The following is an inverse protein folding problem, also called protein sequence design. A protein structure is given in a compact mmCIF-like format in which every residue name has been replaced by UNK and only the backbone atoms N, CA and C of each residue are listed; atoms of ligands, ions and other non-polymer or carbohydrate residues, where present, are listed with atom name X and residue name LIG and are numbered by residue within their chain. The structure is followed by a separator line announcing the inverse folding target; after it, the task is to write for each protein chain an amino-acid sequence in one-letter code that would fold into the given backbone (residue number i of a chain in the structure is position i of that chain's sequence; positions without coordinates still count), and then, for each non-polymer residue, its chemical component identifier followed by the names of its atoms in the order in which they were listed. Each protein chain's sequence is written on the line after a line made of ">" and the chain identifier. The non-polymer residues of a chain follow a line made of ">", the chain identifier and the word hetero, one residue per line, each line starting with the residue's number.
data_IF_755475595860
#
_entry.id   IF_755475595860
#
_cell.length_a   1.000
_cell.length_b   1.000
_cell.length_c   1.000
_cell.angle_alpha   90.00
_cell.angle_beta   90.00
_cell.angle_gamma   90.00
#
_symmetry.space_group_name_H-M   'P 1'
#
loop_
_entity.id
_entity.type
_entity.pdbx_description
1 polymer ?
#
# COMPACT_ATOMS: atom_id res chain seq x y z
N UNK A 1 28.19 30.20 -0.17
CA UNK A 1 26.87 29.88 -0.79
C UNK A 1 27.30 27.91 -0.37
N UNK A 2 26.38 28.02 0.25
CA UNK A 2 26.08 26.40 0.54
C UNK A 2 26.32 25.64 -0.88
N UNK A 3 27.23 24.33 -0.96
CA UNK A 3 27.43 23.77 -2.23
C UNK A 3 25.85 23.01 -2.15
N UNK A 4 25.35 23.13 -3.73
CA UNK A 4 24.18 23.07 -4.41
C UNK A 4 24.11 21.06 -3.89
N UNK A 5 23.56 20.80 -3.20
CA UNK A 5 23.15 19.15 -2.80
C UNK A 5 22.26 18.85 -4.09
N UNK A 6 22.88 17.44 -4.15
CA UNK A 6 22.18 17.06 -5.02
C UNK A 6 22.05 15.64 -5.50
N UNK A 7 21.51 14.69 -4.30
CA UNK A 7 21.65 13.09 -4.14
C UNK A 7 20.78 12.17 -5.28
N UNK A 8 21.14 11.45 -5.91
CA UNK A 8 20.63 10.68 -6.83
C UNK A 8 20.39 9.42 -6.38
N UNK A 9 19.35 8.59 -6.37
CA UNK A 9 19.16 7.33 -5.42
C UNK A 9 18.44 6.19 -7.06
N UNK A 10 19.19 5.30 -6.81
CA UNK A 10 18.74 4.34 -7.60
C UNK A 10 18.31 3.10 -6.77
N UNK A 11 16.85 2.84 -7.38
CA UNK A 11 15.91 1.80 -6.57
C UNK A 11 15.77 0.91 -7.53
N UNK A 12 15.43 -0.22 -7.17
CA UNK A 12 15.30 -1.59 -7.29
C UNK A 12 13.96 -2.39 -6.72
N UNK A 13 12.92 -2.44 -7.58
CA UNK A 13 11.79 -3.04 -6.70
C UNK A 13 11.40 -4.25 -6.95
N UNK A 14 11.26 -5.84 -6.66
CA UNK A 14 10.49 -6.86 -7.73
C UNK A 14 10.29 -7.74 -6.59
N UNK A 15 8.70 -8.32 -7.02
CA UNK A 15 8.20 -9.92 -6.46
C UNK A 15 8.90 -10.74 -7.42
N UNK A 16 9.50 -11.66 -6.74
CA UNK A 16 10.48 -12.41 -6.68
C UNK A 16 9.66 -13.92 -7.39
N UNK A 17 8.23 -14.02 -7.19
CA UNK A 17 7.79 -15.02 -6.87
C UNK A 17 8.61 -16.63 -6.31
N UNK A 18 8.54 -16.49 -5.37
CA UNK A 18 9.96 -17.52 -4.78
C UNK A 18 8.74 -18.69 -3.91
N UNK A 19 8.21 -19.19 -4.83
CA UNK A 19 6.84 -19.93 -4.02
C UNK A 19 7.99 -21.21 -3.56
N UNK A 20 7.94 -21.93 -2.82
CA UNK A 20 8.68 -23.02 -2.98
C UNK A 20 7.95 -24.22 -3.83
N UNK A 21 8.20 -25.12 -4.80
CA UNK A 21 7.74 -25.62 -5.51
C UNK A 21 6.80 -25.89 -6.48
N UNK A 22 6.20 -24.43 -6.31
CA UNK A 22 5.64 -23.57 -7.09
C UNK A 22 5.85 -23.09 -8.48
N UNK A 23 6.92 -22.46 -7.74
CA UNK A 23 7.72 -21.19 -8.93
C UNK A 23 8.60 -21.98 -9.88
N UNK A 24 8.37 -21.77 -11.11
CA UNK A 24 9.51 -22.17 -11.80
C UNK A 24 10.51 -21.74 -11.97
N UNK A 25 11.66 -22.87 -12.18
CA UNK A 25 12.92 -22.11 -12.11
C UNK A 25 13.34 -21.36 -11.92
N UNK A 26 13.07 -21.57 -10.21
CA UNK A 26 13.75 -20.63 -9.23
C UNK A 26 15.25 -20.35 -8.94
N UNK A 27 15.98 -21.20 -8.83
CA UNK A 27 16.96 -21.51 -8.70
C UNK A 27 18.09 -20.13 -10.09
N UNK A 28 17.74 -20.80 -11.05
CA UNK A 28 18.17 -19.97 -12.47
C UNK A 28 17.81 -18.42 -12.32
N UNK A 29 16.50 -18.44 -11.94
CA UNK A 29 15.96 -16.82 -11.90
C UNK A 29 16.49 -16.55 -10.92
N UNK A 30 16.87 -16.76 -9.14
CA UNK A 30 17.76 -16.08 -8.44
C UNK A 30 18.89 -16.11 -8.63
N UNK A 31 19.43 -16.80 -9.14
CA UNK A 31 20.92 -16.74 -9.68
C UNK A 31 21.59 -15.54 -10.67
N UNK A 32 20.69 -15.35 -12.04
CA UNK A 32 20.47 -14.57 -12.94
C UNK A 32 19.73 -12.69 -12.22
N UNK A 33 19.36 -12.97 -11.65
CA UNK A 33 18.86 -11.82 -10.16
C UNK A 33 19.88 -11.32 -9.52
N UNK A 34 20.81 -12.05 -8.89
CA UNK A 34 21.55 -11.61 -8.06
C UNK A 34 22.81 -11.19 -9.18
N UNK A 35 22.96 -11.79 -10.19
CA UNK A 35 24.18 -11.00 -11.12
C UNK A 35 23.60 -9.61 -11.91
N UNK A 36 22.41 -9.65 -12.36
CA UNK A 36 21.41 -8.24 -12.60
C UNK A 36 21.33 -7.60 -11.18
N UNK A 37 21.43 -8.01 -10.26
CA UNK A 37 21.62 -6.12 -9.26
C UNK A 37 22.81 -6.37 -9.00
N UNK A 38 23.89 -7.05 -8.98
CA UNK A 38 25.64 -6.42 -9.21
C UNK A 38 26.19 -5.85 -10.36
N UNK A 39 25.54 -6.47 -11.41
CA UNK A 39 25.62 -5.64 -12.72
C UNK A 39 25.67 -3.91 -12.91
N UNK A 40 24.23 -4.06 -12.36
CA UNK A 40 23.18 -2.72 -12.37
C UNK A 40 23.84 -1.87 -11.52
N UNK A 41 23.83 -2.00 -10.27
CA UNK A 41 24.40 -1.58 -8.82
C UNK A 41 23.67 -0.57 -8.38
N UNK A 42 22.87 -0.98 -8.15
CA UNK A 42 21.13 -0.39 -7.56
C UNK A 42 21.81 0.55 -5.93
N UNK A 43 21.18 1.52 -5.45
CA UNK A 43 21.49 2.05 -4.05
C UNK A 43 20.78 0.81 -3.32
N UNK A 44 19.49 0.67 -3.38
CA UNK A 44 18.73 -0.09 -2.87
C UNK A 44 17.89 -1.20 -3.80
N UNK A 45 17.72 -2.53 -3.24
CA UNK A 45 16.88 -3.40 -3.67
C UNK A 45 16.30 -4.23 -2.64
N UNK A 46 14.76 -3.82 -3.10
CA UNK A 46 13.56 -4.00 -2.37
C UNK A 46 12.76 -5.43 -3.28
N UNK A 47 12.63 -6.01 -2.30
CA UNK A 47 12.54 -8.09 -3.01
C UNK A 47 10.85 -7.95 -1.68
N UNK A 48 9.94 -8.63 -2.80
CA UNK A 48 9.08 -9.42 -2.26
C UNK A 48 9.00 -10.79 -2.94
N UNK A 49 8.46 -11.67 -1.98
CA UNK A 49 8.23 -13.30 -2.22
C UNK A 49 9.66 -13.98 -2.40
N UNK A 50 10.41 -13.69 -1.30
CA UNK A 50 11.73 -14.55 -1.11
C UNK A 50 11.45 -15.15 -0.27
N UNK A 51 10.70 -15.83 -0.08
CA UNK A 51 9.77 -17.24 1.03
C UNK A 51 11.14 -18.09 1.52
N UNK A 52 12.20 -18.17 0.59
CA UNK A 52 13.18 -19.01 0.96
C UNK A 52 14.03 -18.61 1.89
N UNK A 53 14.27 -18.82 3.50
CA UNK A 53 15.52 -18.05 3.84
C UNK A 53 17.13 -18.84 2.95
N UNK A 54 16.93 -19.71 2.26
CA UNK A 54 17.95 -20.47 1.73
C UNK A 54 18.17 -19.62 0.89
N UNK A 55 16.96 -19.42 -0.51
CA UNK A 55 17.59 -18.41 -1.34
C UNK A 55 18.08 -16.53 -0.94
N UNK A 56 17.46 -16.57 0.23
CA UNK A 56 17.94 -15.17 0.51
C UNK A 56 18.90 -14.98 0.78
N UNK A 57 19.98 -15.97 1.77
CA UNK A 57 21.38 -16.20 2.12
C UNK A 57 22.10 -16.70 0.98
N UNK A 58 21.50 -17.37 -0.11
CA UNK A 58 22.42 -17.38 -1.71
C UNK A 58 22.45 -16.17 -2.36
N UNK A 59 21.09 -15.17 -2.16
CA UNK A 59 21.35 -14.09 -2.85
C UNK A 59 22.27 -13.25 -2.02
N UNK A 60 22.07 -13.04 -0.57
CA UNK A 60 23.08 -12.13 0.15
C UNK A 60 24.32 -12.37 0.08
N UNK A 61 24.88 -14.19 0.05
CA UNK A 61 26.48 -14.48 0.22
C UNK A 61 26.81 -13.46 -1.74
N UNK A 62 25.89 -13.81 -3.08
CA UNK A 62 26.23 -13.25 -4.20
C UNK A 62 26.40 -11.93 -3.95
N UNK A 63 25.45 -10.97 -3.07
CA UNK A 63 25.22 -9.48 -3.46
C UNK A 63 26.13 -8.78 -2.00
N UNK A 64 26.78 -9.68 -1.42
CA UNK A 64 27.87 -8.87 -0.23
C UNK A 64 28.87 -8.18 -1.16
N UNK A 65 29.41 -8.14 -2.31
CA UNK A 65 30.39 -7.21 -2.65
C UNK A 65 29.69 -6.20 -3.04
N UNK A 66 28.66 -5.81 -3.37
CA UNK A 66 27.80 -4.64 -3.79
C UNK A 66 26.73 -4.21 -2.82
N UNK A 67 26.04 -4.72 -1.88
CA UNK A 67 25.12 -4.52 -1.01
C UNK A 67 25.38 -5.25 0.83
N UNK A 68 26.99 -4.27 0.98
CA UNK A 68 26.88 -5.01 2.13
C UNK A 68 26.23 -4.57 3.58
N UNK A 69 25.08 -4.22 3.66
CA UNK A 69 24.36 -4.60 4.30
C UNK A 69 22.88 -4.86 3.86
N UNK A 70 22.06 -6.46 3.96
CA UNK A 70 20.81 -6.98 3.95
C UNK A 70 19.98 -7.11 5.07
N UNK A 71 18.85 -7.38 5.00
CA UNK A 71 18.03 -7.73 5.63
C UNK A 71 16.78 -8.73 4.70
N UNK A 72 16.26 -9.56 5.87
CA UNK A 72 15.12 -10.37 5.74
C UNK A 72 14.61 -10.57 6.74
N UNK A 73 12.83 -10.11 6.49
CA UNK A 73 11.79 -9.52 7.94
C UNK A 73 10.67 -10.95 7.58
N UNK A 74 11.45 -11.46 9.19
CA UNK A 74 10.12 -12.55 9.41
C UNK A 74 9.14 -12.59 9.78
N UNK A 75 8.10 -13.08 9.51
CA UNK A 75 6.54 -13.31 9.93
C UNK A 75 5.94 -14.95 9.95
N UNK A 76 4.71 -14.39 10.34
CA UNK A 76 4.08 -16.20 10.20
C UNK A 76 4.70 -16.79 10.29
N UNK A 77 3.43 -17.73 9.66
CA UNK A 77 4.35 -19.37 9.24
C UNK A 77 5.49 -19.35 8.72
N UNK A 78 5.22 -19.40 7.56
CA UNK A 78 5.82 -19.07 6.38
C UNK A 78 6.88 -18.01 5.81
N UNK A 79 7.00 -16.63 6.71
CA UNK A 79 7.74 -15.52 6.49
C UNK A 79 6.81 -14.47 6.11
N UNK A 80 7.34 -13.59 5.61
CA UNK A 80 6.86 -12.61 5.32
C UNK A 80 6.90 -12.51 3.53
N UNK A 81 8.01 -13.19 3.12
CA UNK A 81 8.64 -13.06 1.80
C UNK A 81 9.23 -11.52 1.25
N UNK A 82 9.61 -11.01 2.65
CA UNK A 82 10.17 -9.08 1.63
C UNK A 82 11.59 -9.45 2.51
N UNK A 83 12.78 -8.99 1.50
CA UNK A 83 13.84 -8.63 1.98
C UNK A 83 14.37 -7.79 1.22
N UNK A 84 15.92 -7.10 1.63
CA UNK A 84 16.13 -6.02 0.89
C UNK A 84 17.76 -5.93 1.26
N UNK A 85 18.45 -5.19 0.41
CA UNK A 85 19.98 -5.26 -0.25
C UNK A 85 20.25 -3.62 -0.05
N UNK A 86 20.98 -3.29 0.37
CA UNK A 86 21.39 -2.11 0.37
C UNK A 86 22.70 -1.71 0.11
N UNK A 87 23.76 -0.63 -0.66
CA UNK A 87 24.79 -0.30 -0.84
C UNK A 87 25.20 0.79 0.93
N UNK A 88 24.33 0.93 1.41
CA UNK A 88 24.59 1.77 2.55
C UNK A 88 23.88 0.97 3.60
N UNK A 89 24.84 1.85 4.78
CA UNK A 89 24.80 1.07 5.89
C UNK A 89 23.31 1.27 6.44
N UNK A 90 22.86 0.25 7.05
CA UNK A 90 21.30 0.64 7.66
C UNK A 90 21.34 1.10 8.68
N UNK A 91 20.69 1.91 9.28
CA UNK A 91 20.54 2.66 11.07
C UNK A 91 19.82 1.92 11.74
N UNK A 92 18.59 1.82 11.16
CA UNK A 92 17.74 1.20 12.30
C UNK A 92 16.49 0.45 10.87
N UNK A 93 16.10 -0.79 11.83
CA UNK A 93 15.16 -1.64 11.00
C UNK A 93 13.83 -2.00 12.19
N UNK A 94 12.66 -1.76 10.93
CA UNK A 94 11.71 -2.11 11.78
C UNK A 94 10.38 -2.73 11.08
N UNK A 95 9.58 -3.56 11.54
CA UNK A 95 9.01 -4.26 11.17
C UNK A 95 7.36 -4.11 11.52
N UNK A 96 5.94 -3.67 11.05
CA UNK A 96 5.13 -4.20 11.00
C UNK A 96 4.30 -5.18 10.39
N UNK A 97 4.00 -6.13 10.75
CA UNK A 97 3.28 -7.28 10.55
C UNK A 97 1.35 -6.94 10.09
N UNK A 98 1.15 -7.01 9.26
CA UNK A 98 -0.84 -6.53 9.10
C UNK A 98 -1.69 -7.50 9.87
N UNK A 99 -2.91 -6.90 10.32
CA UNK A 99 -3.49 -7.89 11.20
C UNK A 99 -4.27 -8.69 10.62
N UNK A 100 -5.01 -8.45 9.64
CA UNK A 100 -5.40 -9.43 8.75
C UNK A 100 -4.82 -9.98 7.08
N UNK A 101 -4.89 -11.58 7.14
CA UNK A 101 -4.27 -11.95 6.10
C UNK A 101 -5.16 -13.45 5.43
N UNK A 102 -6.04 -12.97 5.55
CA UNK A 102 -7.03 -13.87 4.45
C UNK A 102 -7.64 -14.77 5.76
N UNK A 103 -8.10 -16.15 5.17
CA UNK A 103 -8.63 -16.61 5.72
C UNK A 103 -8.07 -18.70 5.79
N UNK A 104 -8.18 -19.11 6.99
CA UNK A 104 -7.15 -19.90 7.36
C UNK A 104 -8.06 -21.70 6.49
N UNK A 105 -9.13 -21.55 6.51
CA UNK A 105 -9.94 -22.60 5.24
C UNK A 105 -9.61 -22.34 3.86
N UNK A 106 -9.26 -21.10 3.14
CA UNK A 106 -9.03 -21.27 1.88
C UNK A 106 -7.73 -21.79 1.89
N UNK A 107 -7.18 -22.54 1.53
CA UNK A 107 -5.74 -23.43 1.56
C UNK A 107 -5.14 -23.36 0.55
N UNK A 108 -5.84 -23.10 -0.81
CA UNK A 108 -5.50 -22.90 -2.04
C UNK A 108 -5.06 -21.17 -1.88
N UNK A 109 -5.39 -20.12 -1.34
CA UNK A 109 -5.07 -19.02 -0.95
C UNK A 109 -3.88 -18.50 -0.03
N UNK A 110 -2.44 -19.23 -0.60
CA UNK A 110 -1.95 -19.24 0.59
C UNK A 110 -1.52 -17.94 1.78
N UNK A 111 -1.83 -16.78 1.68
CA UNK A 111 -1.47 -15.29 2.06
C UNK A 111 -1.74 -15.65 3.82
N UNK A 112 -2.96 -16.61 4.31
CA UNK A 112 -3.22 -16.63 5.77
C UNK A 112 -1.71 -17.07 6.17
N UNK A 113 -1.36 -18.39 5.67
CA UNK A 113 -0.12 -19.07 6.20
C UNK A 113 1.05 -17.93 6.17
N UNK A 114 1.03 -16.83 5.75
CA UNK A 114 2.09 -15.90 5.55
C UNK A 114 2.11 -14.70 6.13
N UNK A 115 2.65 -14.11 7.14
CA UNK A 115 2.95 -12.96 7.45
C UNK A 115 2.99 -11.38 6.95
N UNK A 116 1.85 -11.04 5.81
CA UNK A 116 2.18 -9.99 4.88
C UNK A 116 2.60 -8.75 6.30
N UNK A 117 3.50 -8.18 5.71
CA UNK A 117 4.09 -6.89 6.59
C UNK A 117 4.37 -6.06 5.72
N UNK A 118 5.24 -4.60 6.55
CA UNK A 118 5.68 -3.88 5.85
C UNK A 118 7.22 -3.68 6.50
N UNK A 119 8.07 -3.57 6.06
CA UNK A 119 9.43 -3.68 6.57
C UNK A 119 9.91 -1.71 6.25
N UNK A 120 10.41 -1.44 7.46
CA UNK A 120 11.02 0.08 7.33
C UNK A 120 12.81 -0.22 7.37
N UNK A 121 13.47 0.51 6.32
CA UNK A 121 15.11 1.05 7.00
C UNK A 121 15.00 2.50 6.47
N UNK A 122 15.88 3.17 7.96
CA UNK A 122 16.14 4.07 7.81
C UNK A 122 17.48 4.28 7.61
N UNK A 123 17.85 5.58 6.37
CA UNK A 123 19.25 5.48 5.78
C UNK A 123 19.60 6.56 6.62
N UNK A 124 21.39 7.22 6.38
CA UNK A 124 21.36 8.30 6.03
C UNK A 124 22.60 8.77 4.97
N UNK A 125 21.82 9.15 4.12
CA UNK A 125 22.72 9.54 3.07
C UNK A 125 23.02 11.00 2.81
N UNK A 126 24.14 11.15 2.96
CA UNK A 126 24.75 12.77 2.06
C UNK A 126 24.37 13.71 3.59
N UNK A 127 23.85 13.14 4.73
CA UNK A 127 23.30 14.26 5.28
C UNK A 127 21.66 14.41 5.44
N UNK A 128 21.04 13.15 4.41
CA UNK A 128 19.80 13.13 4.34
C UNK A 128 19.15 11.80 5.08
N UNK A 129 17.74 11.53 5.93
CA UNK A 129 16.95 11.07 6.35
C UNK A 129 16.48 10.13 5.44
N UNK A 130 16.75 8.89 4.69
CA UNK A 130 15.86 8.23 3.78
C UNK A 130 15.16 7.48 5.13
N UNK A 131 13.59 7.33 4.90
CA UNK A 131 12.52 6.03 5.18
C UNK A 131 12.79 4.74 3.63
N UNK A 132 12.82 3.79 3.63
CA UNK A 132 12.91 3.61 2.85
C UNK A 132 11.52 2.31 3.66
N UNK A 133 10.22 1.75 2.43
CA UNK A 133 9.82 1.22 3.08
C UNK A 133 9.41 -0.59 1.64
N UNK A 134 9.37 -1.77 2.13
CA UNK A 134 9.09 -2.58 1.31
C UNK A 134 7.93 -3.20 1.93
N UNK A 135 6.85 -3.70 1.10
CA UNK A 135 5.72 -4.13 1.55
C UNK A 135 5.44 -5.14 0.63
N UNK A 136 4.57 -5.89 0.88
CA UNK A 136 3.36 -7.11 -0.01
C UNK A 136 2.04 -7.00 0.53
N UNK A 137 1.09 -6.72 0.29
CA UNK A 137 -0.21 -6.73 0.46
C UNK A 137 -0.55 -8.16 0.38
N UNK A 138 -2.29 -8.43 0.49
CA UNK A 138 -2.85 -9.62 0.16
C UNK A 138 -3.11 -9.63 -0.84
N UNK A 139 -2.84 -10.93 -1.61
CA UNK A 139 -3.41 -11.26 -3.32
C UNK A 139 -4.72 -10.63 -3.48
N UNK A 140 -4.88 -10.47 -4.34
CA UNK A 140 -6.22 -10.47 -5.26
C UNK A 140 -6.14 -11.44 -6.43
N UNK A 141 -7.45 -12.50 -5.48
CA UNK A 141 -7.44 -13.85 -6.01
C UNK A 141 -8.37 -13.57 -6.88
N UNK A 142 -9.65 -12.88 -6.88
CA UNK A 142 -11.06 -12.96 -7.90
C UNK A 142 -11.41 -11.66 -7.82
N UNK A 143 -11.25 -11.12 -8.75
CA UNK A 143 -11.69 -8.96 -9.24
C UNK A 143 -12.75 -9.05 -9.02
N UNK A 144 -13.50 -10.39 -9.78
CA UNK A 144 -15.42 -9.97 -9.51
C UNK A 144 -15.98 -10.72 -8.30
N UNK A 145 -15.12 -11.36 -7.50
CA UNK A 145 -15.69 -11.71 -6.40
C UNK A 145 -14.92 -11.74 -5.38
N UNK A 146 -14.25 -10.60 -5.02
CA UNK A 146 -13.55 -10.33 -4.45
C UNK A 146 -13.42 -9.86 -2.46
N UNK A 147 -13.48 -11.33 -1.90
CA UNK A 147 -13.76 -11.68 -0.03
C UNK A 147 -13.44 -11.56 0.74
N UNK A 148 -11.66 -10.65 0.12
CA UNK A 148 -10.39 -9.92 0.80
C UNK A 148 -10.56 -9.06 0.97
N UNK A 149 -11.44 -7.86 -0.37
CA UNK A 149 -11.37 -6.37 -0.19
C UNK A 149 -11.34 -5.80 1.35
N UNK A 150 -11.70 -6.27 2.10
CA UNK A 150 -11.94 -5.65 3.71
C UNK A 150 -10.54 -5.21 4.44
N UNK A 151 -9.94 -7.00 3.80
CA UNK A 151 -8.51 -7.32 4.23
C UNK A 151 -7.41 -6.62 3.56
N UNK A 152 -7.68 -6.52 2.56
CA UNK A 152 -6.35 -5.50 1.82
C UNK A 152 -6.62 -3.68 1.63
N UNK A 153 -7.91 -3.35 2.21
CA UNK A 153 -8.57 -2.18 2.87
C UNK A 153 -7.74 -1.53 4.21
N UNK A 154 -7.67 -2.58 5.24
CA UNK A 154 -7.46 -2.79 6.47
C UNK A 154 -6.07 -2.56 6.47
N UNK A 155 -5.35 -3.77 5.22
CA UNK A 155 -3.78 -3.29 5.01
C UNK A 155 -3.78 -2.41 4.98
N UNK A 156 -3.97 -1.50 3.51
CA UNK A 156 -3.69 -0.22 3.13
C UNK A 156 -3.66 0.67 4.39
N UNK A 157 -4.85 0.55 5.16
CA UNK A 157 -4.85 1.65 6.10
C UNK A 157 -4.24 1.51 7.37
N UNK A 158 -3.42 0.37 7.57
CA UNK A 158 -2.43 0.04 8.50
C UNK A 158 -1.01 0.33 7.91
N UNK A 159 -0.59 0.33 6.77
CA UNK A 159 0.33 0.63 6.19
C UNK A 159 0.72 2.22 5.83
N UNK A 160 -0.65 3.09 5.57
CA UNK A 160 -0.81 4.44 5.30
C UNK A 160 -0.39 5.03 6.81
N UNK A 161 -1.20 4.08 7.78
CA UNK A 161 -1.00 5.19 9.37
C UNK A 161 0.40 4.60 9.55
N UNK A 162 0.89 3.31 9.20
CA UNK A 162 2.89 3.04 9.88
C UNK A 162 3.68 3.64 8.94
N UNK A 163 3.55 4.35 7.70
CA UNK A 163 4.53 5.26 7.33
C UNK A 163 3.95 6.93 7.80
N UNK A 164 2.44 7.03 8.22
CA UNK A 164 2.94 8.70 8.54
C UNK A 164 3.38 8.74 10.17
N UNK A 165 3.09 7.93 10.97
CA UNK A 165 4.14 7.99 12.24
C UNK A 165 5.09 7.47 12.59
N UNK A 166 6.07 7.07 11.19
CA UNK A 166 7.25 6.56 11.13
C UNK A 166 8.24 7.26 10.34
N UNK A 167 7.22 8.37 9.65
CA UNK A 167 8.41 9.06 9.01
C UNK A 167 8.55 10.54 9.39
N UNK A 168 7.79 10.61 10.32
CA UNK A 168 7.98 12.09 11.53
C UNK A 168 9.25 12.63 11.23
N UNK A 169 10.35 12.14 11.05
CA UNK A 169 12.18 12.07 11.11
C UNK A 169 12.61 12.56 10.15
N UNK A 170 11.71 11.51 9.19
CA UNK A 170 13.01 11.37 7.70
C UNK A 170 12.63 12.72 6.83
N UNK A 171 13.23 12.65 6.07
CA UNK A 171 13.60 13.84 4.86
C UNK A 171 13.23 13.47 3.81
N UNK A 172 13.15 12.45 3.38
CA UNK A 172 12.38 11.32 2.19
C UNK A 172 11.70 10.08 2.44
N UNK A 173 10.72 9.82 1.95
CA UNK A 173 10.26 8.53 2.06
C UNK A 173 9.84 7.71 0.90
N UNK A 174 10.28 6.66 0.91
CA UNK A 174 10.26 5.56 -0.10
C UNK A 174 9.38 4.55 -0.27
N UNK A 175 8.09 4.01 -0.70
CA UNK A 175 7.54 3.00 -0.37
C UNK A 175 7.92 2.19 -1.73
N UNK A 176 8.28 0.88 -1.70
CA UNK A 176 8.36 0.23 -2.80
C UNK A 176 7.39 -1.25 -2.88
N UNK A 177 6.79 -1.91 -3.52
CA UNK A 177 6.68 -3.20 -3.21
C UNK A 177 5.31 -3.40 -3.91
N UNK A 178 4.64 -4.85 -4.02
CA UNK A 178 3.33 -4.95 -4.70
C UNK A 178 2.82 -4.99 -3.82
N UNK A 179 1.44 -3.97 -3.95
CA UNK A 179 0.81 -3.29 -3.38
C UNK A 179 -0.85 -4.56 -3.82
N UNK A 180 -0.78 -5.43 -4.73
CA UNK A 180 -2.09 -6.12 -4.83
C UNK A 180 -3.34 -5.62 -5.35
N UNK A 181 -2.84 -3.96 -5.79
CA UNK A 181 -3.70 -2.53 -5.90
C UNK A 181 -4.06 -2.44 -7.14
N UNK A 182 -4.77 -2.40 -7.89
CA UNK A 182 -4.73 -1.63 -9.42
C UNK A 182 -4.78 0.16 -8.87
N UNK A 183 -4.21 1.15 -9.45
CA UNK A 183 -4.09 2.43 -9.30
C UNK A 183 -5.28 3.37 -9.03
N UNK A 184 -6.66 2.71 -9.30
CA UNK A 184 -7.89 3.07 -8.83
C UNK A 184 -8.06 2.78 -7.76
N UNK A 185 -7.77 1.48 -7.44
CA UNK A 185 -8.53 1.11 -6.45
C UNK A 185 -8.66 1.66 -4.66
N UNK A 186 -9.50 1.29 -3.74
CA UNK A 186 -9.56 2.52 -2.85
C UNK A 186 -8.57 1.65 -1.84
N UNK A 187 -7.55 1.00 -1.51
CA UNK A 187 -6.94 0.63 -1.20
C UNK A 187 -5.27 1.60 -1.50
N UNK A 188 -4.96 1.80 -2.69
CA UNK A 188 -4.24 2.47 -3.57
C UNK A 188 -4.72 3.58 -3.49
N UNK A 189 -5.44 4.50 -3.64
CA UNK A 189 -6.30 5.59 -3.40
C UNK A 189 -6.23 6.30 -1.85
N UNK A 190 -6.37 5.34 -0.98
CA UNK A 190 -6.67 5.40 0.53
C UNK A 190 -5.25 6.04 1.07
N UNK A 191 -4.22 4.99 0.65
CA UNK A 191 -2.57 5.10 0.80
C UNK A 191 -2.00 6.43 0.43
N UNK A 192 -2.50 6.28 -0.96
CA UNK A 192 -1.76 7.96 -1.50
C UNK A 192 -2.22 8.92 -1.14
N UNK A 193 -3.67 9.22 -1.14
CA UNK A 193 -3.91 10.44 0.04
C UNK A 193 -3.57 10.76 1.14
N UNK A 194 -3.55 9.71 2.42
CA UNK A 194 -3.43 9.74 3.36
C UNK A 194 -1.79 9.85 3.44
N UNK A 195 -1.14 9.74 2.77
CA UNK A 195 0.63 9.91 3.24
C UNK A 195 1.24 10.97 2.27
N UNK A 196 0.18 11.27 1.38
CA UNK A 196 0.92 12.18 0.00
C UNK A 196 2.25 11.30 -0.73
N UNK A 197 1.94 10.48 -0.79
CA UNK A 197 2.96 9.96 -1.47
C UNK A 197 2.63 9.98 -2.96
N UNK A 198 3.76 10.24 -4.35
CA UNK A 198 3.58 10.16 -5.90
C UNK A 198 4.08 9.24 -6.25
N UNK A 199 3.37 8.69 -6.86
CA UNK A 199 3.72 7.76 -8.06
C UNK A 199 4.86 8.02 -9.35
N UNK A 200 6.17 7.08 -8.76
CA UNK A 200 7.19 7.19 -9.70
C UNK A 200 6.60 6.88 -11.38
N UNK A 201 5.95 6.32 -11.49
CA UNK A 201 5.52 6.30 -13.38
C UNK A 201 4.36 7.13 -13.49
N UNK A 202 3.65 8.01 -12.77
CA UNK A 202 3.29 9.28 -13.06
C UNK A 202 3.37 10.30 -13.04
N UNK A 203 5.11 10.61 -12.43
CA UNK A 203 5.53 11.49 -12.41
C UNK A 203 6.86 11.75 -12.98
N UNK A 204 7.38 10.40 -13.77
CA UNK A 204 8.55 10.48 -14.81
C UNK A 204 8.36 10.99 -15.91
N UNK A 205 8.89 11.72 -16.45
CA UNK A 205 9.08 12.01 -18.01
C UNK A 205 9.71 10.91 -19.19
N UNK A 206 10.26 10.03 -18.69
CA UNK A 206 11.53 9.02 -19.37
C UNK A 206 10.91 7.66 -18.65
N UNK A 207 9.54 7.04 -19.04
CA UNK A 207 9.71 5.67 -18.54
C UNK A 207 10.13 4.47 -19.99
N UNK A 208 10.09 3.90 -19.41
CA UNK A 208 10.71 2.57 -20.89
C UNK A 208 9.91 1.51 -19.86
N UNK A 209 9.04 0.64 -20.50
CA UNK A 209 8.86 -0.61 -20.08
C UNK A 209 7.36 -0.74 -20.79
N UNK A 210 6.51 -1.32 -20.27
CA UNK A 210 5.10 -2.00 -20.06
C UNK A 210 3.85 -0.98 -20.08
N UNK A 211 3.50 -1.31 -21.21
CA UNK A 211 1.85 0.05 -21.51
C UNK A 211 1.66 -0.13 -19.81
N UNK A 212 0.83 1.24 -19.89
CA UNK A 212 0.27 1.73 -18.28
C UNK A 212 0.93 1.51 -17.81
N UNK A 213 2.24 1.20 -17.51
CA UNK A 213 3.32 0.57 -16.28
C UNK A 213 2.92 -0.44 -15.78
N UNK A 214 2.40 -1.41 -16.22
CA UNK A 214 1.65 -2.44 -15.86
C UNK A 214 3.08 -3.31 -15.44
N UNK A 215 2.94 -4.34 -14.36
CA UNK A 215 3.79 -5.32 -14.08
C UNK A 215 3.39 -6.45 -13.86
N UNK A 216 2.60 -6.99 -14.35
CA UNK A 216 2.14 -8.53 -14.91
C UNK A 216 1.33 -8.38 -16.37
N UNK A 217 2.21 -8.68 -17.28
CA UNK A 217 2.20 -8.76 -18.49
C UNK A 217 2.35 -9.77 -19.47
N UNK A 218 0.88 -10.04 -20.67
CA UNK A 218 1.20 -10.98 -21.00
C UNK A 218 2.14 -11.74 -22.08
N UNK A 219 3.04 -10.79 -22.48
CA UNK A 219 4.38 -11.34 -22.76
C UNK A 219 5.14 -12.54 -21.53
N UNK A 220 4.85 -12.41 -20.71
CA UNK A 220 5.28 -12.98 -19.29
C UNK A 220 5.08 -14.22 -19.44
N UNK A 221 5.84 -15.41 -19.36
CA UNK A 221 5.57 -16.54 -19.51
C UNK A 221 5.20 -17.46 -18.30
N UNK A 222 5.72 -16.21 -17.07
CA UNK A 222 5.00 -17.01 -15.83
C UNK A 222 3.61 -16.53 -15.50
N UNK A 223 3.16 -15.94 -16.02
CA UNK A 223 1.56 -14.92 -15.33
C UNK A 223 0.64 -16.06 -16.21
N UNK A 224 -0.68 -15.51 -15.73
CA UNK A 224 -1.82 -16.87 -15.63
C UNK A 224 -2.33 -16.60 -16.57
N UNK A 225 -2.66 -16.54 -17.97
CA UNK A 225 -3.22 -15.57 -18.57
C UNK A 225 -4.52 -15.79 -18.89
N UNK A 226 -5.53 -16.72 -17.71
CA UNK A 226 -6.57 -16.47 -17.70
C UNK A 226 -7.28 -15.00 -16.63
N UNK A 227 -5.79 -14.66 -15.83
CA UNK A 227 -6.14 -13.36 -14.93
C UNK A 227 -6.01 -12.25 -16.00
N UNK A 228 -4.96 -12.47 -17.35
CA UNK A 228 -5.35 -11.30 -17.89
C UNK A 228 -6.17 -11.09 -18.93
N UNK A 229 -6.90 -11.95 -18.77
CA UNK A 229 -8.11 -12.10 -20.60
C UNK A 229 -9.12 -10.39 -20.02
N UNK A 230 -9.29 -10.11 -19.05
CA UNK A 230 -9.81 -8.80 -18.48
C UNK A 230 -8.97 -7.67 -18.94
N UNK A 231 -7.84 -7.77 -19.23
CA UNK A 231 -6.81 -6.89 -19.26
C UNK A 231 -5.50 -7.09 -19.95
N UNK A 232 -6.01 -6.87 -21.20
CA UNK A 232 -4.85 -7.26 -22.26
C UNK A 232 -3.45 -6.03 -22.66
N UNK A 233 -3.50 -5.11 -21.94
CA UNK A 233 -2.03 -4.80 -21.53
C UNK A 233 -1.60 -5.41 -20.16
N UNK A 234 -2.07 -5.96 -19.52
CA UNK A 234 -1.76 -6.23 -18.56
C UNK A 234 -2.14 -5.79 -16.94
N UNK A 235 -1.73 -5.93 -15.96
CA UNK A 235 -1.70 -5.66 -14.74
C UNK A 235 -0.74 -4.88 -14.26
N UNK A 236 -1.32 -3.78 -13.63
CA UNK A 236 -0.17 -2.70 -12.90
C UNK A 236 -0.70 -2.76 -11.07
N UNK A 237 0.42 -3.69 -10.55
CA UNK A 237 0.27 -3.90 -9.13
C UNK A 237 1.60 -3.67 -8.06
N UNK A 238 2.46 -3.10 -8.82
CA UNK A 238 4.15 -2.86 -7.98
C UNK A 238 4.01 -1.77 -8.60
N UNK A 239 4.91 -0.99 -7.38
CA UNK A 239 4.90 0.37 -7.08
C UNK A 239 6.22 0.93 -6.52
N UNK A 240 6.63 1.87 -7.26
CA UNK A 240 7.78 3.00 -6.39
C UNK A 240 6.88 3.95 -6.02
N UNK A 241 6.87 4.51 -4.97
CA UNK A 241 5.75 5.46 -4.46
C UNK A 241 6.87 6.53 -3.50
N UNK A 242 7.19 7.77 -3.73
CA UNK A 242 7.91 8.33 -2.58
C UNK A 242 7.16 10.17 -2.77
N UNK A 243 7.89 10.73 -1.58
CA UNK A 243 7.56 12.04 -1.29
C UNK A 243 9.07 12.59 -0.67
N UNK A 244 9.12 14.36 -0.09
CA UNK A 244 10.22 14.46 0.54
C UNK A 244 9.20 15.64 1.34
N UNK A 245 10.05 16.18 2.09
CA UNK A 245 9.46 16.59 3.67
C UNK A 245 9.54 18.31 2.86
N UNK A 246 8.91 19.54 3.23
CA UNK A 246 9.33 20.70 3.16
C UNK A 246 10.41 21.39 3.69
N UNK A 247 11.69 21.99 2.48
CA UNK A 247 12.99 22.04 2.50
C UNK A 247 13.91 21.45 1.64
N UNK A 248 13.14 19.86 0.71
CA UNK A 248 13.30 19.19 -0.35
C UNK A 248 13.09 19.33 -1.54
N UNK A 249 13.48 19.00 -2.41
CA UNK A 249 12.69 18.72 -3.76
C UNK A 249 13.18 16.98 -4.55
N UNK A 250 12.21 16.07 -4.37
CA UNK A 250 12.42 15.02 -4.86
C UNK A 250 11.74 14.72 -6.28
N UNK A 251 12.55 14.54 -7.14
CA UNK A 251 11.74 13.79 -8.81
C UNK A 251 12.55 12.23 -9.38
N UNK A 252 11.73 11.94 -9.67
CA UNK A 252 12.09 10.76 -10.43
C UNK A 252 11.93 11.20 -12.23
N UNK A 253 13.63 11.20 -12.01
CA UNK A 253 13.94 11.42 -13.95
C UNK A 253 13.89 10.11 -14.42
N UNK A 254 14.00 8.49 -14.25
CA UNK A 254 13.46 7.93 -14.95
C UNK A 254 12.76 6.71 -14.08
N UNK A 255 11.78 5.67 -15.03
CA UNK A 255 11.67 5.04 -14.34
C UNK A 255 11.67 3.52 -15.26
N UNK A 256 12.21 2.01 -14.98
CA UNK A 256 12.03 1.24 -16.24
C UNK A 256 11.23 0.36 -15.66
N UNK A 257 10.73 -0.27 -16.41
CA UNK A 257 10.16 -2.18 -16.22
C UNK A 257 11.10 -2.83 -16.90
N UNK A 258 11.23 -4.18 -16.54
CA UNK A 258 11.60 -4.94 -17.56
C UNK A 258 10.10 -5.85 -18.09
N UNK A 259 10.08 -6.42 -19.20
CA UNK A 259 9.14 -6.21 -20.39
C UNK A 259 8.67 -7.71 -20.46
N UNK A 260 8.43 -8.63 -19.78
CA UNK A 260 8.12 -10.31 -19.91
C UNK A 260 8.72 -10.98 -20.69
N UNK A 261 10.07 -10.46 -20.99
CA UNK A 261 11.49 -10.94 -21.52
C UNK A 261 12.91 -10.65 -21.29
N UNK A 262 13.74 -11.28 -20.59
CA UNK A 262 15.06 -10.79 -20.21
C UNK A 262 16.07 -11.06 -21.35
N UNK A 263 16.46 -9.76 -21.89
CA UNK A 263 17.06 -9.52 -23.00
C UNK A 263 18.34 -10.62 -23.30
N UNK A 264 19.20 -11.19 -22.20
CA UNK A 264 20.18 -11.30 -22.21
C UNK A 264 20.34 -13.20 -21.88
N UNK A 265 18.49 -13.89 -21.62
CA UNK A 265 18.49 -15.06 -21.24
C UNK A 265 17.11 -15.59 -21.90
N UNK A 266 16.54 -14.73 -22.40
CA UNK A 266 15.04 -15.24 -23.13
C UNK A 266 13.50 -15.48 -21.92
N UNK A 267 14.04 -15.44 -20.98
CA UNK A 267 12.57 -15.92 -20.03
C UNK A 267 12.74 -15.00 -18.79
N UNK A 268 11.96 -14.37 -18.35
CA UNK A 268 11.84 -13.24 -17.10
C UNK A 268 12.33 -13.47 -16.09
N UNK A 269 12.99 -12.95 -14.91
CA UNK A 269 13.08 -12.76 -13.67
C UNK A 269 11.62 -13.18 -12.58
N UNK A 270 10.93 -12.98 -12.79
CA UNK A 270 9.77 -13.59 -12.01
C UNK A 270 8.77 -13.53 -13.00
N UNK A 271 7.07 -14.00 -12.64
CA UNK A 271 5.97 -13.57 -13.45
C UNK A 271 5.80 -11.70 -12.98
N UNK A 272 6.00 -11.23 -11.98
CA UNK A 272 6.04 -9.90 -12.27
C UNK A 272 7.55 -8.72 -12.77
N UNK A 273 7.22 -8.08 -13.38
CA UNK A 273 8.24 -6.74 -13.90
C UNK A 273 8.80 -5.73 -12.90
N UNK A 274 10.20 -5.94 -12.74
CA UNK A 274 11.00 -5.26 -11.49
C UNK A 274 10.77 -3.72 -12.49
N UNK A 275 10.65 -3.45 -11.45
CA UNK A 275 10.68 -1.07 -11.64
C UNK A 275 12.22 -1.18 -10.62
N UNK A 276 12.17 -0.14 -11.63
CA UNK A 276 14.28 0.21 -12.01
C UNK A 276 13.68 1.89 -11.65
N UNK A 277 13.81 2.49 -10.60
CA UNK A 277 13.70 3.97 -10.43
C UNK A 277 15.08 4.97 -10.40
N UNK A 278 14.89 6.10 -10.98
CA UNK A 278 16.16 6.83 -10.44
C UNK A 278 15.79 7.99 -9.98
N UNK A 279 15.43 8.04 -8.80
CA UNK A 279 14.98 9.26 -7.88
C UNK A 279 16.29 10.55 -7.52
N UNK A 280 16.11 11.71 -7.84
CA UNK A 280 17.04 12.97 -7.58
C UNK A 280 16.33 13.91 -6.57
N UNK A 281 17.26 14.23 -5.62
CA UNK A 281 16.51 15.10 -4.20
C UNK A 281 17.77 16.30 -4.30
N UNK A 282 16.85 17.48 -4.13
CA UNK A 282 17.68 18.47 -3.98
C UNK A 282 17.38 19.17 -2.90
N UNK A 283 17.48 20.35 -2.31
CA UNK A 283 17.50 21.37 -1.66
C UNK A 283 16.42 21.64 -2.31
N UNK A 284 14.88 22.24 -1.73
CA UNK A 284 14.10 23.09 -2.81
C UNK A 284 14.65 24.38 -2.52
N UNK A 285 14.49 25.26 -3.64
CA UNK A 285 14.86 26.67 -3.95
C UNK A 285 14.34 27.52 -2.44
N UNK A 286 15.05 28.54 -1.84
CA UNK A 286 14.61 29.23 -1.29
C UNK A 286 13.30 29.96 -1.36
N UNK A 287 11.62 29.92 -0.75
CA UNK A 287 10.56 30.69 -1.24
C UNK A 287 11.20 31.96 -1.14
N UNK A 288 10.77 32.88 -2.29
CA UNK A 288 10.94 34.02 -2.18
C UNK A 288 9.58 34.49 -1.66
N UNK A 289 9.50 34.82 -0.16
CA UNK A 289 7.96 35.65 0.30
C UNK A 289 7.71 36.23 -0.94
N UNK A 290 6.15 36.50 -1.20
CA UNK A 290 5.69 37.89 -2.00
C UNK A 290 5.88 38.87 -1.62
N UNK A 291 7.22 39.57 -1.76
CA UNK A 291 7.50 40.80 -1.28
C UNK A 291 6.39 41.84 -2.03
N UNK A 292 4.93 42.14 -1.18
CA UNK A 292 3.79 42.78 -1.66
C UNK A 292 4.72 44.22 -2.50
N UNK A 293 4.14 43.69 -4.27
CA UNK A 293 4.73 44.63 -4.91
C UNK A 293 3.06 45.50 -5.73
N UNK A 294 3.30 46.35 -5.16
CA UNK A 294 1.42 47.15 -5.62
C UNK A 294 1.57 47.31 -7.16
N UNK A 295 0.86 46.77 -7.94
CA UNK A 295 -0.04 47.35 -8.66
C UNK A 295 0.97 47.35 -9.99
N UNK A 296 0.77 46.43 -10.85
CA UNK A 296 0.81 47.21 -12.54
C UNK A 296 -0.16 45.88 -13.18
N UNK A 297 -1.66 46.25 -13.75
CA UNK A 297 -2.17 45.48 -14.84
C UNK A 297 -1.92 45.36 -16.02
N UNK A 298 -1.88 43.78 -16.70
CA UNK A 298 -1.36 43.41 -18.19
C UNK A 298 -1.93 44.13 -18.95
N UNK A 299 -1.21 44.47 -19.88
CA UNK A 299 -1.61 45.51 -21.20
C UNK A 299 -2.32 44.08 -22.42
N UNK A 300 -3.32 44.44 -22.76
CA UNK A 300 -3.85 44.65 -23.90
C UNK A 300 -3.19 43.79 -24.89
N UNK A 301 -4.23 42.60 -25.48
CA UNK A 301 -3.76 41.93 -26.63
C UNK A 301 -4.30 42.33 -27.78
N UNK A 302 -3.23 42.33 -29.14
CA UNK A 302 -4.20 42.99 -30.46
C UNK A 302 -4.47 41.53 -31.08
N UNK A 303 -5.30 41.83 -32.03
CA UNK A 303 -6.21 40.97 -32.97
C UNK A 303 -5.99 41.94 -33.97
N UNK A 304 -5.41 41.40 -35.51
CA UNK A 304 -6.15 39.95 -36.37
C UNK A 304 -5.00 40.62 -37.56
N UNK A 305 -5.70 39.78 -38.51
CA UNK A 305 -5.64 39.49 -39.88
C UNK A 305 -6.32 38.18 -40.32
N UNK A 306 -6.66 37.68 -41.53
CA UNK A 306 -7.82 38.23 -42.20
C UNK A 306 -8.77 37.04 -42.64
N UNK A 307 -9.97 37.06 -42.98
CA UNK A 307 -11.05 36.49 -43.67
C UNK A 307 -11.04 35.69 -44.33
N UNK A 308 -12.71 34.93 -44.04
CA UNK A 308 -13.81 34.69 -45.53
C UNK A 308 -15.05 34.88 -44.89
N UNK A 309 -15.95 35.41 -45.63
CA UNK A 309 -17.54 35.69 -45.38
C UNK A 309 -18.48 34.90 -45.03
N UNK A 310 -19.75 35.47 -44.78
CA UNK A 310 -21.09 35.17 -44.77
C UNK A 310 -22.29 35.68 -43.79
N UNK A 311 -23.46 36.50 -43.71
CA UNK A 311 -23.68 36.95 -43.01
C UNK A 311 -24.73 36.98 -42.13
N UNK A 312 -25.35 38.04 -40.70
CA UNK A 312 -26.37 38.13 -40.32
C UNK A 312 -27.13 37.00 -39.90
N UNK A 313 -27.43 36.59 -38.81
CA UNK A 313 -28.99 36.44 -37.64
C UNK A 313 -28.47 36.51 -36.20
N UNK A 314 -29.20 37.28 -35.81
CA UNK A 314 -29.53 37.91 -34.89
C UNK A 314 -29.71 36.95 -33.35
N UNK A 315 -29.60 36.54 -32.08
CA UNK A 315 -29.68 35.79 -31.05
C UNK A 315 -30.72 36.67 -30.36
N UNK A 316 -31.76 35.99 -29.67
CA UNK A 316 -32.64 36.83 -28.94
C UNK A 316 -32.29 36.61 -27.37
N UNK A 317 -32.56 37.09 -26.51
CA UNK A 317 -31.90 37.26 -24.91
C UNK A 317 -31.69 36.21 -24.20
N UNK A 318 -30.74 36.01 -23.18
CA UNK A 318 -30.52 35.22 -22.29
C UNK A 318 -31.33 34.71 -21.12
N UNK A 319 -31.95 33.64 -20.73
CA UNK A 319 -32.27 33.54 -19.50
C UNK A 319 -31.41 33.76 -18.54
N UNK A 320 -32.48 34.01 -16.97
CA UNK A 320 -31.55 34.13 -16.34
C UNK A 320 -30.70 32.84 -15.31
N UNK A 321 -29.50 32.94 -15.02
CA UNK A 321 -28.88 32.54 -13.58
C UNK A 321 -30.07 31.74 -12.55
N UNK A 322 -30.14 30.22 -12.83
CA UNK A 322 -30.59 29.79 -11.58
C UNK A 322 -29.51 28.84 -10.80
N UNK A 323 -28.56 29.49 -10.45
CA UNK A 323 -27.73 29.26 -9.42
C UNK A 323 -28.00 27.79 -8.19
N UNK A 324 -28.00 27.24 -8.81
CA UNK A 324 -28.23 25.62 -7.71
C UNK A 324 -27.00 25.59 -7.03
N UNK A 325 -26.63 25.99 -5.87
CA UNK A 325 -25.99 25.81 -5.05
C UNK A 325 -25.52 23.43 -4.99
N UNK A 326 -24.80 23.59 -6.08
CA UNK A 326 -24.49 22.53 -5.89
C UNK A 326 -23.67 21.81 -4.15
N UNK A 327 -24.18 20.63 -3.74
CA UNK A 327 -22.58 20.45 -2.01
C UNK A 327 -21.33 20.46 -2.32
N UNK A 328 -20.88 21.21 -1.74
CA UNK A 328 -19.69 22.29 -1.55
C UNK A 328 -18.91 20.27 -1.34
N UNK A 329 -17.86 20.30 -2.63
CA UNK A 329 -17.33 19.37 -3.04
C UNK A 329 -16.33 18.87 -2.18
N UNK A 330 -16.73 17.70 -1.42
CA UNK A 330 -15.90 16.74 -0.96
C UNK A 330 -14.58 16.69 -0.77
N UNK A 331 -13.36 17.36 -0.04
CA UNK A 331 -11.87 16.93 -0.44
C UNK A 331 -11.86 15.40 -0.47
N UNK A 332 -11.08 15.36 -1.66
CA UNK A 332 -10.66 13.65 -1.79
C UNK A 332 -10.18 12.68 -1.08
N UNK A 333 -9.59 13.35 -0.09
CA UNK A 333 -9.06 12.31 0.89
C UNK A 333 -10.11 12.25 2.14
N UNK A 334 -11.20 13.34 2.39
CA UNK A 334 -12.41 13.21 3.05
C UNK A 334 -13.22 11.54 2.43
N UNK A 335 -13.38 11.78 1.16
CA UNK A 335 -14.46 10.67 0.13
C UNK A 335 -13.82 9.62 0.52
N UNK A 336 -11.80 9.09 0.09
CA UNK A 336 -11.93 7.90 0.07
C UNK A 336 -11.29 7.68 1.46
N UNK A 337 -11.71 7.98 2.82
CA UNK A 337 -11.86 7.64 4.24
C UNK A 337 -13.00 7.40 4.56
N UNK A 338 -13.73 7.98 3.72
CA UNK A 338 -15.27 7.41 3.90
C UNK A 338 -15.94 5.93 2.69
N UNK A 339 -15.39 6.13 2.17
CA UNK A 339 -15.60 4.78 1.15
C UNK A 339 -14.75 3.43 2.19
N UNK A 340 -13.40 4.12 2.74
CA UNK A 340 -12.74 2.67 3.93
C UNK A 340 -13.27 2.72 4.15
N UNK A 341 -13.72 3.62 5.33
CA UNK A 341 -14.79 3.35 6.55
C UNK A 341 -16.42 2.36 6.34
N UNK A 342 -17.02 2.35 5.34
CA UNK A 342 -18.06 1.58 4.58
C UNK A 342 -17.42 0.24 3.88
N UNK A 343 -16.21 0.34 3.33
CA UNK A 343 -15.89 -1.32 2.95
C UNK A 343 -15.25 -1.77 4.46
N UNK A 344 -15.09 -1.29 5.23
CA UNK A 344 -14.41 -1.89 6.55
C UNK A 344 -15.94 -2.27 7.23
N UNK A 345 -17.05 -1.41 7.21
CA UNK A 345 -18.11 -1.93 8.19
C UNK A 345 -18.95 -3.06 7.18
N UNK A 346 -18.91 -2.87 6.26
CA UNK A 346 -19.59 -4.09 5.33
C UNK A 346 -18.54 -5.45 6.02
N UNK A 347 -16.96 -5.14 6.08
CA UNK A 347 -16.46 -6.67 6.40
C UNK A 347 -16.73 -6.97 7.67
N UNK A 348 -16.98 -6.01 8.77
CA UNK A 348 -17.26 -5.88 10.44
C UNK A 348 -18.77 -7.09 10.40
N UNK A 349 -19.49 -6.60 9.40
CA UNK A 349 -20.62 -7.19 9.31
C UNK A 349 -20.45 -8.58 9.01
N UNK A 350 -20.10 -8.74 7.67
CA UNK A 350 -19.74 -9.87 7.23
C UNK A 350 -18.85 -11.56 8.43
N UNK A 351 -17.81 -10.53 9.04
CA UNK A 351 -17.03 -11.44 10.14
C UNK A 351 -18.23 -11.94 11.78
N UNK A 352 -18.44 -10.86 11.90
CA UNK A 352 -20.08 -10.86 13.15
C UNK A 352 -21.33 -11.79 12.96
N UNK A 353 -21.67 -11.74 10.73
CA UNK A 353 -22.17 -12.44 10.59
C UNK A 353 -21.67 -14.52 10.63
N UNK A 354 -20.30 -14.53 10.09
CA UNK A 354 -19.84 -15.83 10.74
C UNK A 354 -19.78 -16.30 11.91
N UNK A 355 -19.12 -15.18 12.75
CA UNK A 355 -19.28 -15.37 14.05
C UNK A 355 -20.19 -16.40 14.80
N UNK A 356 -21.31 -15.67 14.41
CA UNK A 356 -22.90 -15.81 15.23
C UNK A 356 -23.12 -17.27 14.61
N UNK A 357 -23.33 -17.48 13.09
CA UNK A 357 -23.34 -18.62 12.51
C UNK A 357 -22.64 -19.74 13.38
N UNK A 358 -21.20 -19.39 13.25
CA UNK A 358 -20.29 -20.89 13.69
C UNK A 358 -20.96 -20.91 15.08
N UNK A 359 -21.21 -20.13 15.99
CA UNK A 359 -21.60 -19.98 17.23
C UNK A 359 -23.20 -21.04 17.58
N UNK A 360 -23.82 -20.57 16.17
CA UNK A 360 -25.04 -21.25 16.41
C UNK A 360 -24.91 -23.26 16.21
N UNK A 361 -23.70 -23.32 14.94
CA UNK A 361 -23.21 -24.55 14.91
C UNK A 361 -22.62 -25.08 15.74
N UNK A 362 -21.79 -24.56 17.02
CA UNK A 362 -21.55 -24.72 18.07
C UNK A 362 -22.76 -25.64 18.81
N UNK A 363 -23.55 -24.95 19.33
CA UNK A 363 -25.16 -25.14 20.44
C UNK A 363 -25.58 -26.19 19.82
N UNK A 364 -25.63 -26.30 18.32
CA UNK A 364 -26.37 -27.59 17.76
C UNK A 364 -25.31 -28.82 17.51
N UNK A 365 -24.20 -28.70 17.52
CA UNK A 365 -23.18 -30.16 17.40
C UNK A 365 -23.16 -30.67 19.35
N UNK A 366 -23.25 -29.11 20.03
CA UNK A 366 -23.74 -29.82 21.93
C UNK A 366 -24.96 -30.50 22.39
N UNK A 367 -26.22 -29.96 21.38
CA UNK A 367 -26.95 -30.50 21.51
C UNK A 367 -27.17 -31.78 20.89
N UNK A 368 -26.77 -32.18 19.64
CA UNK A 368 -26.75 -33.39 19.34
C UNK A 368 -25.47 -34.58 20.08
N UNK A 369 -24.41 -34.17 20.83
CA UNK A 369 -23.70 -34.89 21.67
C UNK A 369 -24.81 -34.69 22.87
N UNK A 370 -25.39 -34.44 23.58
CA UNK A 370 -26.42 -34.74 25.27
C UNK A 370 -27.10 -35.47 24.13
N UNK A 371 -27.85 -35.43 22.98
CA UNK A 371 -29.29 -35.98 22.61
C UNK A 371 -27.64 -37.79 22.57
N UNK A 372 -27.00 -38.08 21.84
CA UNK A 372 -26.42 -38.98 21.95
C UNK A 372 -25.99 -40.08 23.49
N UNK A 373 -25.32 -39.08 23.72
CA UNK A 373 -25.33 -39.15 25.36
C UNK A 373 -26.33 -39.81 26.48
N UNK A 374 -27.62 -39.22 26.08
CA UNK A 374 -29.21 -39.46 26.46
C UNK A 374 -29.75 -40.88 25.59
N UNK A 375 -29.17 -41.20 24.80
CA UNK A 375 -29.33 -42.38 24.21
C UNK A 375 -28.48 -43.62 24.45
N UNK A 376 -27.33 -43.37 24.69
CA UNK A 376 -26.35 -43.96 24.96
C UNK A 376 -26.66 -44.44 26.61
N UNK A 377 -27.14 -44.14 26.89
CA UNK A 377 -27.73 -44.11 28.80
C UNK A 377 -29.11 -44.70 29.01
N UNK A 378 -30.02 -44.31 27.57
CA UNK A 378 -31.09 -45.49 27.54
C UNK A 378 -31.23 -46.82 27.38
N UNK A 379 -30.10 -47.10 27.18
CA UNK A 379 -29.78 -48.33 26.05
C UNK A 379 -29.67 -48.85 24.42
N UNK A 380 -29.69 -47.06 23.93
CA UNK A 380 -29.67 -46.87 22.44
C UNK A 380 -28.11 -47.76 21.89
N UNK A 381 -28.06 -48.16 20.16
CA UNK A 381 -27.92 -48.77 20.00
C UNK A 381 -25.87 -48.62 19.73
N UNK A 382 -24.71 -49.37 20.13
CA UNK A 382 -23.84 -49.03 20.46
C UNK A 382 -22.88 -47.95 18.99
N UNK A 383 -23.37 -48.71 18.23
CA UNK A 383 -23.09 -48.75 16.56
C UNK A 383 -23.33 -47.04 16.44
N UNK A 384 -24.69 -47.27 16.88
CA UNK A 384 -25.41 -45.57 16.36
C UNK A 384 -24.81 -44.26 16.80
N UNK A 385 -24.45 -44.43 18.46
CA UNK A 385 -23.42 -43.53 19.30
C UNK A 385 -22.37 -43.12 18.59
N UNK A 386 -21.67 -44.36 18.25
CA UNK A 386 -20.46 -43.87 17.41
C UNK A 386 -20.16 -42.94 15.99
N UNK A 387 -21.30 -43.59 15.22
CA UNK A 387 -21.12 -43.16 14.11
C UNK A 387 -21.37 -41.87 14.16
N UNK A 388 -22.72 -41.26 15.32
CA UNK A 388 -23.17 -39.86 15.03
C UNK A 388 -22.21 -39.28 16.18
N UNK A 389 -21.59 -39.41 16.72
CA UNK A 389 -20.68 -38.98 18.21
C UNK A 389 -19.44 -38.15 17.29
N UNK A 390 -18.66 -38.99 16.15
CA UNK A 390 -17.78 -38.80 15.47
C UNK A 390 -17.98 -37.60 14.85
N UNK A 391 -19.17 -36.87 13.83
CA UNK A 391 -19.27 -35.80 13.42
C UNK A 391 -19.55 -34.87 13.96
N UNK A 392 -20.59 -35.19 15.42
CA UNK A 392 -21.11 -34.32 16.68
C UNK A 392 -19.38 -33.87 17.22
N UNK A 393 -18.63 -34.36 17.63
CA UNK A 393 -17.49 -33.63 18.00
C UNK A 393 -16.52 -32.99 16.90
N UNK A 394 -16.56 -33.03 15.96
CA UNK A 394 -16.13 -32.92 14.27
C UNK A 394 -17.09 -31.32 14.43
N UNK A 395 -18.03 -31.44 13.92
CA UNK A 395 -18.94 -30.25 14.22
C UNK A 395 -18.50 -29.16 14.75
N UNK A 396 -18.46 -29.73 16.44
CA UNK A 396 -17.75 -28.40 17.48
C UNK A 396 -16.57 -28.11 17.67
N UNK A 397 -15.44 -28.87 16.95
CA UNK A 397 -14.61 -28.28 16.99
C UNK A 397 -14.14 -27.08 16.06
N UNK A 398 -14.84 -27.76 14.47
CA UNK A 398 -14.79 -26.90 13.55
C UNK A 398 -15.52 -25.62 13.46
N UNK A 399 -16.64 -25.58 14.34
CA UNK A 399 -17.30 -24.55 14.28
C UNK A 399 -16.61 -23.42 15.16
N UNK A 400 -15.90 -24.46 16.40
CA UNK A 400 -15.15 -23.42 17.57
C UNK A 400 -13.88 -22.66 17.20
N UNK A 401 -13.10 -23.32 16.10
CA UNK A 401 -11.83 -22.62 15.02
C UNK A 401 -12.47 -21.83 14.29
N UNK A 402 -13.80 -21.91 13.70
CA UNK A 402 -14.09 -21.10 12.78
C UNK A 402 -14.82 -19.58 13.69
N UNK A 403 -15.49 -19.84 14.40
CA UNK A 403 -15.87 -18.60 15.75
C UNK A 403 -15.07 -18.00 16.29
N UNK A 404 -13.89 -18.55 16.63
CA UNK A 404 -12.75 -17.70 17.24
C UNK A 404 -11.77 -17.31 15.88
N UNK A 405 -11.68 -17.83 14.87
CA UNK A 405 -11.10 -17.06 13.53
C UNK A 405 -12.03 -15.37 13.39
N UNK A 406 -13.26 -15.87 13.52
CA UNK A 406 -14.23 -14.83 12.87
C UNK A 406 -13.97 -13.87 13.60
N UNK A 407 -13.97 -14.28 15.13
CA UNK A 407 -14.02 -13.33 15.94
C UNK A 407 -12.59 -12.63 16.28
N UNK A 408 -11.46 -12.84 16.28
CA UNK A 408 -9.97 -12.10 15.67
C UNK A 408 -10.20 -11.72 14.66
N UNK A 409 -11.01 -11.58 13.43
CA UNK A 409 -11.17 -11.07 12.17
C UNK A 409 -11.90 -9.86 12.43
N UNK A 410 -13.18 -10.27 12.83
CA UNK A 410 -14.28 -8.96 13.49
C UNK A 410 -13.38 -7.79 14.34
N UNK A 411 -12.41 -8.28 14.81
CA UNK A 411 -11.96 -7.03 15.90
C UNK A 411 -10.95 -6.46 15.46
N UNK A 412 -9.99 -6.93 14.16
CA UNK A 412 -8.81 -6.24 13.69
C UNK A 412 -9.83 -5.77 12.97
N UNK A 413 -10.65 -5.47 12.24
CA UNK A 413 -11.47 -5.13 11.15
C UNK A 413 -12.40 -3.33 11.70
N UNK A 414 -12.83 -4.23 13.28
CA UNK A 414 -13.33 -2.96 13.86
C UNK A 414 -12.51 -2.41 14.03
N UNK A 415 -11.09 -2.67 14.52
CA UNK A 415 -9.87 -1.46 14.83
C UNK A 415 -9.87 -0.50 14.00
N UNK A 416 -9.58 -1.19 12.52
CA UNK A 416 -9.04 -0.31 11.66
C UNK A 416 -10.02 0.54 11.24
N UNK A 417 -11.51 0.12 11.48
CA UNK A 417 -12.58 1.22 11.22
C UNK A 417 -12.72 2.06 12.30
N UNK A 418 -12.38 1.94 13.66
CA UNK A 418 -12.02 2.66 14.70
C UNK A 418 -11.43 3.70 14.65
N UNK A 419 -10.20 3.46 13.91
CA UNK A 419 -9.14 4.42 13.91
C UNK A 419 -9.39 5.70 12.55
N UNK A 420 -10.21 4.89 11.64
CA UNK A 420 -10.51 5.67 10.51
C UNK A 420 -11.68 6.55 10.70
N UNK A 421 -12.98 6.17 11.52
CA UNK A 421 -13.49 7.08 12.24
C UNK A 421 -12.66 8.56 12.77
N UNK A 422 -11.78 8.08 13.95
CA UNK A 422 -11.49 8.98 14.71
C UNK A 422 -10.66 9.89 13.77
N UNK A 423 -9.63 9.63 12.99
CA UNK A 423 -9.03 10.12 11.84
C UNK A 423 -10.22 11.06 10.94
N UNK A 424 -11.38 10.56 10.58
CA UNK A 424 -12.58 10.97 9.55
C UNK A 424 -13.20 12.36 10.65
N UNK A 425 -13.08 12.42 11.76
CA UNK A 425 -13.79 13.24 12.69
C UNK A 425 -12.83 14.45 12.82
N UNK A 426 -11.46 13.93 13.04
CA UNK A 426 -10.31 15.14 13.09
C UNK A 426 -10.14 16.28 11.73
N UNK A 427 -10.59 15.67 10.77
CA UNK A 427 -10.21 15.98 9.43
C UNK A 427 -11.25 16.84 9.27
N UNK A 428 -12.56 16.24 9.35
CA UNK A 428 -13.89 16.91 9.35
C UNK A 428 -14.02 18.58 10.27
N UNK A 429 -13.23 18.52 11.37
CA UNK A 429 -12.97 19.27 12.25
C UNK A 429 -12.18 20.43 11.81
N UNK A 430 -10.94 20.16 11.16
CA UNK A 430 -10.11 20.47 10.17
C UNK A 430 -10.24 21.41 9.54
N UNK A 431 -11.48 21.00 8.62
CA UNK A 431 -11.62 21.79 7.79
C UNK A 431 -13.07 22.53 7.99
N UNK A 432 -13.97 22.53 9.12
CA UNK A 432 -14.32 23.31 9.30
C UNK A 432 -14.18 24.96 10.29
N UNK A 433 -12.95 24.50 10.66
CA UNK A 433 -12.29 25.62 11.24
C UNK A 433 -11.75 27.10 10.68
N UNK A 434 -11.43 26.42 8.89
CA UNK A 434 -10.91 27.82 8.00
C UNK A 434 -9.53 28.57 8.40
N UNK A 435 -9.32 29.46 7.48
CA UNK A 435 -7.68 29.77 7.89
C UNK A 435 -7.50 30.80 8.78
N UNK A 436 -9.01 31.33 9.75
CA UNK A 436 -8.96 32.19 10.71
C UNK A 436 -9.29 31.44 11.90
N UNK A 437 -8.39 31.04 13.03
CA UNK A 437 -8.42 30.41 14.24
C UNK A 437 -7.02 30.11 14.35
N UNK A 438 -6.15 30.30 14.30
CA UNK A 438 -4.56 29.80 15.36
C UNK A 438 -5.12 30.95 16.47
N UNK A 439 -5.05 30.63 17.58
CA UNK A 439 -4.94 31.36 18.77
C UNK A 439 -2.98 31.51 18.69
N UNK A 440 -3.06 32.77 18.53
CA UNK A 440 -1.65 32.83 18.84
C UNK A 440 -1.31 32.24 20.08
N UNK A 441 -0.47 31.63 20.55
CA UNK A 441 0.29 31.36 21.70
C UNK A 441 1.19 32.14 22.03
N UNK A 442 1.42 33.37 21.75
CA UNK A 442 2.88 34.15 22.54
C UNK A 442 2.07 35.74 23.57
N UNK A 443 2.97 35.80 24.16
CA UNK A 443 2.88 36.47 25.69
C UNK A 443 1.74 36.00 26.56
N UNK A 444 2.71 35.78 27.83
CA UNK A 444 3.47 36.15 28.56
C UNK A 444 4.94 36.32 28.98
N UNK A 445 5.71 36.73 28.51
CA UNK A 445 7.22 37.35 29.51
C UNK A 445 7.53 38.26 29.12
N UNK A 446 6.93 39.71 29.42
CA UNK A 446 7.51 41.24 30.05
C UNK A 446 6.51 42.22 29.74
N UNK A 447 6.13 42.29 30.97
CA UNK A 447 5.57 43.47 31.51
C UNK A 447 5.90 43.77 33.32
N UNK A 448 6.51 44.04 33.87
CA UNK A 448 6.97 44.11 35.53
C UNK A 448 7.87 45.16 35.25
N UNK A 449 8.05 45.95 34.86
CA UNK A 449 9.15 47.12 35.04
C UNK A 449 8.16 49.20 34.63
N UNK A 450 7.49 49.32 35.69
CA UNK A 450 7.34 50.82 35.91
C UNK A 450 6.31 51.33 37.18
N UNK A 451 7.27 51.39 38.28
CA UNK A 451 5.92 52.20 39.04
C UNK A 451 7.48 52.60 40.33
N UNK A 452 7.54 53.79 40.07
CA UNK A 452 8.68 54.83 41.09
C UNK A 452 7.16 55.77 41.42
N UNK A 453 6.81 55.85 42.80
CA UNK A 453 7.08 57.60 43.47
C UNK A 453 6.25 56.92 45.01
N UNK A 454 6.80 56.92 45.80
CA UNK A 454 7.01 57.54 46.79
C UNK A 454 7.59 57.10 48.26
#
# INVERSE_FOLDING_TARGET
>A
MKPNFSLRLRVFNLNCWGIPYLSKHLADRMKRLGDFLNVESFDLALLEEVWSEQDFQYLRQKLLPTYPAAHYFRSGIIGSGLCVFSKHPIQELTQHVYTLNGYPYMLQHGDWFCGKAVGLLVLHLSGLVLNAYVTHLHAEYNRQKDIYLAHRVAQAWELAHFIQHTSKKADVVLLCGDLNLHPKDLGCRLLKEWTGLRDAYLETRDFKGSEEGCTMVPENCYVNQQELEPFPCGIRIDYVLYKAVSGFYISCKTLKTTTGHDPQSGTPLSDHEALMATLCVRHSPPQHNPTCSHGKSPPPFPRSFTTAEQPFHSPPPAPLLCLVLGPAEMSPLVSVLKEAWAELDLGVAQARWWTSFAGYMIGLGLFLLALLCALAAGGGVREVTILLGIPSVGLVLGAGAGYLFHMQEAKGLCRARAELQHVLGRVRESQNMGPESQPALLLEQQEGNRGEDQ
#
